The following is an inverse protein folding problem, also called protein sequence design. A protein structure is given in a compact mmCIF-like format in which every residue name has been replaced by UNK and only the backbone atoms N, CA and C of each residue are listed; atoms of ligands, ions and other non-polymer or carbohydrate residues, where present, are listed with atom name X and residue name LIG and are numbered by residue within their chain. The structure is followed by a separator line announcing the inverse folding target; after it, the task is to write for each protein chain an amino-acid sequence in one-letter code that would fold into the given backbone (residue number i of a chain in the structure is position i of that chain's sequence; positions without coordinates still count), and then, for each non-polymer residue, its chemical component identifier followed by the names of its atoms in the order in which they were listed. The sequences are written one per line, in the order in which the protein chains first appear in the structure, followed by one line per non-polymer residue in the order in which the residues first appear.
data_IF_231571733106
#
_entry.id   IF_231571733106
#
_cell.length_a   1.000
_cell.length_b   1.000
_cell.length_c   1.000
_cell.angle_alpha   90.00
_cell.angle_beta   90.00
_cell.angle_gamma   90.00
#
_symmetry.space_group_name_H-M   'P 1'
#
loop_
_entity.id
_entity.type
_entity.pdbx_description
1 polymer ?
#
# COMPACT_ATOMS: atom_id res chain seq x y z
N UNK A 1 -36.81 18.56 6.20
CA UNK A 1 -35.69 17.49 5.92
C UNK A 1 -34.17 18.27 6.24
N UNK A 2 -34.42 17.81 7.51
CA UNK A 2 -32.96 18.10 8.34
C UNK A 2 -31.52 17.42 7.86
N UNK A 3 -30.59 18.25 7.16
CA UNK A 3 -29.41 17.39 6.55
C UNK A 3 -28.35 17.06 7.95
N UNK A 4 -28.97 16.27 8.39
CA UNK A 4 -27.78 15.39 9.24
C UNK A 4 -25.95 16.13 8.94
N UNK A 5 -25.59 16.70 9.49
CA UNK A 5 -24.34 17.03 9.08
C UNK A 5 -23.80 15.76 9.88
N UNK A 6 -22.88 15.03 8.89
CA UNK A 6 -21.79 14.10 9.05
C UNK A 6 -20.75 14.28 9.48
N UNK A 7 -20.12 15.04 10.32
CA UNK A 7 -18.80 15.40 10.67
C UNK A 7 -17.92 14.14 10.67
N UNK A 8 -16.76 13.87 10.17
CA UNK A 8 -16.06 13.32 10.11
C UNK A 8 -15.79 12.14 11.34
N UNK A 9 -15.80 10.98 11.07
CA UNK A 9 -15.57 9.97 12.00
C UNK A 9 -14.04 9.79 12.33
N UNK A 10 -13.88 9.37 14.09
CA UNK A 10 -12.93 9.40 14.31
C UNK A 10 -12.97 7.92 14.22
N UNK A 11 -11.79 7.00 14.03
CA UNK A 11 -11.60 6.13 13.69
C UNK A 11 -10.14 5.50 15.09
N UNK A 12 -10.26 4.27 15.23
CA UNK A 12 -9.61 3.11 16.16
C UNK A 12 -9.13 2.17 15.62
N UNK A 13 -7.81 1.69 15.61
CA UNK A 13 -7.60 0.18 15.17
C UNK A 13 -6.30 0.37 16.40
N UNK A 14 -6.81 -0.83 17.12
CA UNK A 14 -5.97 -2.10 17.69
C UNK A 14 -4.91 -3.31 16.97
N UNK A 15 -3.39 -3.46 17.03
CA UNK A 15 -3.47 -4.57 16.99
C UNK A 15 -2.64 -5.02 18.34
N UNK A 16 -2.64 -6.68 18.28
CA UNK A 16 -2.37 -7.72 19.78
C UNK A 16 -1.85 -8.35 19.22
N UNK A 17 -0.49 -8.96 19.73
CA UNK A 17 0.02 -10.10 19.26
C UNK A 17 0.58 -10.55 20.92
N UNK A 18 0.77 -12.04 21.30
CA UNK A 18 1.65 -12.79 22.08
C UNK A 18 3.17 -13.05 22.02
N UNK A 19 3.90 -12.82 22.53
CA UNK A 19 5.24 -12.97 22.22
C UNK A 19 6.10 -13.54 23.19
N UNK A 20 6.56 -14.71 22.84
CA UNK A 20 7.00 -15.71 23.93
C UNK A 20 8.62 -15.15 24.40
N UNK A 21 8.88 -13.92 24.60
CA UNK A 21 9.42 -13.21 25.15
C UNK A 21 9.52 -12.46 26.42
N UNK A 22 10.32 -12.44 27.77
CA UNK A 22 10.17 -11.88 28.34
C UNK A 22 9.61 -10.44 28.31
N UNK A 23 8.96 -9.54 29.14
CA UNK A 23 8.41 -7.91 28.99
C UNK A 23 9.12 -6.61 28.72
N UNK A 24 10.12 -7.32 29.74
CA UNK A 24 11.28 -6.39 29.85
C UNK A 24 12.06 -6.39 28.34
N UNK A 25 12.53 -7.60 27.99
CA UNK A 25 13.18 -7.97 26.42
C UNK A 25 12.27 -6.88 25.04
N UNK A 26 10.87 -7.34 25.13
CA UNK A 26 10.08 -6.72 24.37
C UNK A 26 10.21 -5.44 24.07
N UNK A 27 10.04 -5.01 25.48
CA UNK A 27 9.88 -3.43 25.44
C UNK A 27 11.16 -2.20 25.42
N UNK A 28 12.42 -3.40 25.88
CA UNK A 28 13.62 -2.46 25.20
C UNK A 28 13.92 -2.27 23.63
N UNK A 29 13.29 -3.30 23.27
CA UNK A 29 12.89 -2.95 21.72
C UNK A 29 11.93 -1.76 21.30
N UNK A 30 11.05 -2.01 21.65
CA UNK A 30 9.44 -1.18 21.84
C UNK A 30 9.94 0.31 21.77
N UNK A 31 10.80 0.43 23.12
CA UNK A 31 10.47 1.89 23.59
C UNK A 31 11.93 2.36 22.66
N UNK A 32 12.85 1.88 22.31
CA UNK A 32 13.97 2.67 21.47
C UNK A 32 13.34 3.18 20.29
N UNK A 33 12.72 4.80 20.20
CA UNK A 33 12.31 5.05 19.10
C UNK A 33 12.77 5.55 17.86
N UNK A 34 14.01 5.06 18.05
CA UNK A 34 14.77 5.70 16.89
C UNK A 34 14.66 3.90 15.88
N UNK A 35 14.48 2.90 16.39
CA UNK A 35 14.62 1.48 16.03
C UNK A 35 13.73 1.36 15.03
N UNK A 36 12.12 1.57 14.87
CA UNK A 36 11.14 1.33 14.44
C UNK A 36 11.43 0.42 13.46
N UNK A 37 12.52 1.23 12.43
CA UNK A 37 12.86 0.11 11.02
C UNK A 37 13.21 -0.86 11.43
N UNK A 38 13.83 -1.43 12.49
CA UNK A 38 13.83 -3.26 12.69
C UNK A 38 13.08 -3.99 12.47
N UNK A 39 11.62 -3.78 13.40
CA UNK A 39 10.27 -4.42 13.07
C UNK A 39 9.40 -4.33 12.40
N UNK A 40 9.27 -2.32 11.82
CA UNK A 40 7.96 -1.93 11.05
C UNK A 40 8.48 -2.35 9.58
N UNK A 41 8.39 -3.36 8.75
CA UNK A 41 8.76 -3.60 7.60
C UNK A 41 8.51 -1.96 6.44
N UNK A 42 7.41 -1.63 6.34
CA UNK A 42 7.25 -0.50 5.49
C UNK A 42 8.49 0.85 5.75
N UNK A 43 9.00 0.47 6.44
CA UNK A 43 10.03 1.75 7.27
C UNK A 43 11.30 1.32 6.58
N UNK A 44 12.39 2.39 5.52
CA UNK A 44 13.08 1.65 4.94
C UNK A 44 14.32 2.40 6.08
N UNK A 45 14.35 3.80 6.62
CA UNK A 45 14.91 4.47 7.26
C UNK A 45 14.77 5.46 8.43
N UNK A 46 15.23 5.59 9.30
CA UNK A 46 15.44 6.64 10.66
C UNK A 46 16.00 7.20 10.22
N UNK A 47 15.83 9.10 10.76
CA UNK A 47 16.53 9.51 10.93
C UNK A 47 16.39 10.87 12.42
N UNK A 48 16.39 10.58 12.87
CA UNK A 48 16.28 11.28 14.29
C UNK A 48 16.72 12.71 14.16
N UNK A 49 15.70 13.95 14.82
CA UNK A 49 15.61 15.11 14.52
C UNK A 49 15.52 15.77 16.20
N UNK A 50 16.73 16.04 16.70
CA UNK A 50 16.40 15.89 18.19
C UNK A 50 16.31 14.82 19.20
N UNK A 51 15.74 14.66 19.90
CA UNK A 51 15.34 14.11 21.11
C UNK A 51 14.10 13.27 21.01
N UNK A 52 13.15 13.60 20.39
CA UNK A 52 11.83 13.78 20.64
C UNK A 52 11.78 13.15 19.06
N UNK A 53 11.73 13.77 17.88
CA UNK A 53 11.17 13.76 16.26
C UNK A 53 12.17 12.96 15.62
N UNK A 54 11.28 11.63 14.75
CA UNK A 54 11.72 11.10 13.92
C UNK A 54 11.29 11.64 11.74
N UNK A 55 12.31 11.27 11.49
CA UNK A 55 11.84 10.93 9.92
C UNK A 55 12.03 9.78 9.84
N UNK A 56 10.93 9.17 9.03
CA UNK A 56 11.11 7.63 8.46
C UNK A 56 11.08 8.18 7.20
N UNK A 57 12.07 7.29 6.41
CA UNK A 57 11.77 7.38 4.74
C UNK A 57 11.34 5.74 4.53
N UNK A 58 10.01 5.92 3.99
CA UNK A 58 9.65 4.72 3.85
C UNK A 58 10.19 4.07 2.65
N UNK A 59 9.83 2.35 2.11
CA UNK A 59 10.42 1.62 0.69
C UNK A 59 10.36 2.28 -0.18
N UNK A 60 9.31 2.68 -0.21
CA UNK A 60 8.89 4.01 -1.99
C UNK A 60 9.39 5.02 -1.53
N UNK A 61 10.23 5.20 -0.44
CA UNK A 61 10.58 6.90 -0.89
C UNK A 61 10.23 7.56 -0.35
N UNK A 62 9.30 7.75 0.53
CA UNK A 62 8.27 9.10 1.13
C UNK A 62 8.13 8.67 2.23
N UNK A 63 8.04 9.93 2.49
CA UNK A 63 8.60 9.95 4.16
C UNK A 63 7.59 10.54 5.02
N UNK A 64 7.11 10.38 6.10
CA UNK A 64 6.34 10.75 7.31
C UNK A 64 7.50 10.86 8.78
N UNK A 65 7.10 12.00 9.52
CA UNK A 65 7.62 12.71 10.52
C UNK A 65 6.38 12.19 11.62
N UNK A 66 6.86 12.16 12.63
CA UNK A 66 6.90 11.30 13.93
C UNK A 66 7.18 12.27 14.81
N UNK A 67 6.44 12.66 16.23
CA UNK A 67 6.97 12.92 17.41
C UNK A 67 6.90 12.31 18.43
N UNK A 68 7.35 11.83 19.65
CA UNK A 68 7.57 11.28 20.58
C UNK A 68 6.81 12.07 21.68
N UNK A 69 5.90 11.44 22.30
CA UNK A 69 4.74 12.36 22.71
C UNK A 69 5.05 12.21 25.09
N UNK A 70 5.35 10.60 25.35
CA UNK A 70 6.03 10.09 25.81
C UNK A 70 6.17 8.55 26.19
N UNK A 71 7.36 8.33 27.12
CA UNK A 71 7.58 6.97 27.40
C UNK A 71 7.33 6.95 28.91
N UNK A 72 6.85 5.87 29.35
CA UNK A 72 6.78 5.41 30.77
C UNK A 72 7.30 3.77 30.89
N UNK A 73 8.67 3.81 31.45
CA UNK A 73 9.04 2.49 31.87
C UNK A 73 8.53 1.45 32.47
N UNK A 74 8.25 2.03 33.80
CA UNK A 74 7.11 1.27 34.53
C UNK A 74 5.89 0.85 34.10
N UNK A 75 5.64 1.71 33.25
CA UNK A 75 3.71 0.78 32.71
C UNK A 75 4.13 0.62 31.35
N UNK A 76 5.23 0.44 30.93
CA UNK A 76 5.95 0.00 29.43
C UNK A 76 5.00 0.64 28.41
N UNK A 77 4.89 1.73 28.30
CA UNK A 77 3.92 2.66 27.61
C UNK A 77 4.97 3.73 26.18
N UNK A 78 4.71 3.62 25.18
CA UNK A 78 4.98 4.59 24.29
C UNK A 78 3.94 5.35 23.55
N UNK A 79 4.25 6.56 23.45
CA UNK A 79 3.38 7.68 22.92
C UNK A 79 3.88 7.78 21.82
N UNK A 80 3.11 8.07 20.53
CA UNK A 80 3.80 9.24 19.81
C UNK A 80 2.47 9.65 18.78
N UNK A 81 3.00 10.56 17.61
CA UNK A 81 1.99 10.92 16.87
C UNK A 81 2.46 11.37 15.03
N UNK A 82 1.80 11.23 14.44
CA UNK A 82 2.57 12.36 12.84
C UNK A 82 1.91 13.13 13.36
N UNK A 83 3.49 14.24 12.73
CA UNK A 83 3.24 15.62 12.78
C UNK A 83 3.13 15.83 11.19
N UNK A 84 3.82 15.39 10.63
CA UNK A 84 4.00 15.91 8.84
C UNK A 84 4.08 14.50 8.59
N UNK A 85 3.78 14.68 6.81
CA UNK A 85 4.07 13.68 5.99
C UNK A 85 4.20 14.09 4.63
N UNK A 86 4.92 13.20 4.00
CA UNK A 86 4.73 13.93 2.13
C UNK A 86 3.45 14.08 1.58
N UNK A 87 3.32 15.27 1.08
CA UNK A 87 2.19 15.47 -0.19
C UNK A 87 2.44 14.42 -1.26
N UNK A 88 1.46 14.06 -1.72
CA UNK A 88 2.07 13.37 -3.31
C UNK A 88 0.84 13.34 -4.20
N UNK A 89 -0.14 14.25 -3.83
CA UNK A 89 -1.27 14.58 -4.55
C UNK A 89 -1.83 15.70 -4.06
N UNK A 90 -2.28 16.82 -4.48
CA UNK A 90 -3.56 17.74 -4.33
C UNK A 90 -4.74 17.55 -5.33
N UNK A 91 -5.35 17.41 -4.92
CA UNK A 91 -6.64 16.83 -5.81
C UNK A 91 -8.12 17.72 -5.47
N UNK A 92 -8.46 18.58 -6.50
CA UNK A 92 -9.96 19.49 -6.02
C UNK A 92 -11.09 17.99 -6.62
N UNK A 93 -11.31 17.76 -5.09
CA UNK A 93 -12.86 17.12 -5.30
C UNK A 93 -14.00 17.47 -4.85
N UNK A 94 -15.10 17.65 -5.21
CA UNK A 94 -16.50 18.26 -5.11
C UNK A 94 -16.29 19.52 -3.94
N UNK A 95 -15.47 20.76 -5.06
CA UNK A 95 -15.21 21.71 -4.35
C UNK A 95 -14.37 21.57 -3.22
N UNK A 96 -13.72 20.83 -2.61
CA UNK A 96 -12.89 20.65 -1.71
C UNK A 96 -11.15 20.54 -2.12
N UNK A 97 -10.32 21.08 -1.41
CA UNK A 97 -9.14 21.03 -1.88
C UNK A 97 -8.31 19.65 -0.93
N UNK A 98 -8.50 18.51 -1.23
CA UNK A 98 -7.31 17.88 0.15
C UNK A 98 -6.01 17.13 -0.51
N UNK A 99 -5.55 16.93 0.44
CA UNK A 99 -3.83 16.31 -0.08
C UNK A 99 -3.64 14.88 0.38
N UNK A 100 -3.85 13.86 -0.62
CA UNK A 100 -2.68 12.55 -0.76
C UNK A 100 -1.75 12.70 -0.06
N UNK A 101 -1.38 11.92 1.33
CA UNK A 101 -0.21 11.73 1.59
C UNK A 101 0.47 10.38 1.70
N UNK A 102 1.60 10.28 2.35
CA UNK A 102 2.12 8.71 2.54
C UNK A 102 1.36 7.83 3.15
N UNK A 103 0.33 8.38 3.77
CA UNK A 103 -0.88 7.31 4.39
C UNK A 103 -1.83 8.40 4.31
N UNK A 104 -3.20 7.64 4.50
CA UNK A 104 -4.44 8.16 4.01
C UNK A 104 -5.15 9.09 5.22
N UNK A 105 -4.73 9.02 6.67
CA UNK A 105 -5.01 9.96 7.64
C UNK A 105 -4.66 11.05 8.00
N UNK A 106 -5.48 11.57 9.10
CA UNK A 106 -4.98 12.71 9.89
C UNK A 106 -5.10 12.63 11.13
N UNK A 107 -4.14 13.75 12.11
CA UNK A 107 -4.43 13.72 13.45
C UNK A 107 -4.08 12.43 13.89
N UNK A 108 -3.05 11.55 13.41
CA UNK A 108 -2.77 9.97 13.97
C UNK A 108 -2.00 10.28 15.24
N UNK A 109 -2.59 9.80 16.19
CA UNK A 109 -1.92 9.51 17.36
C UNK A 109 -1.87 8.15 18.12
N UNK A 110 -0.67 7.78 18.60
CA UNK A 110 -0.33 6.32 18.86
C UNK A 110 -0.22 5.75 20.16
N UNK A 111 -0.64 4.95 20.30
CA UNK A 111 -0.01 4.32 21.47
C UNK A 111 0.47 2.63 21.33
N UNK A 112 1.87 2.67 21.88
CA UNK A 112 2.44 1.17 21.97
C UNK A 112 2.48 0.80 23.62
N UNK A 113 2.03 -0.37 23.92
CA UNK A 113 1.99 -1.44 25.31
C UNK A 113 2.52 -2.34 25.09
N UNK A 114 3.29 -2.84 26.33
CA UNK A 114 3.94 -4.33 26.56
C UNK A 114 3.48 -4.39 28.00
N UNK A 115 2.55 -5.74 28.03
CA UNK A 115 2.34 -6.00 29.65
C UNK A 115 2.77 -7.88 29.51
N UNK A 116 3.27 -8.12 30.34
CA UNK A 116 3.74 -9.48 31.08
C UNK A 116 2.24 -10.53 31.09
N UNK A 117 2.89 -11.56 30.14
CA UNK A 117 1.31 -12.25 30.30
C UNK A 117 2.31 -13.30 31.81
N UNK A 118 3.28 -13.91 31.85
CA UNK A 118 4.11 -14.31 32.76
C UNK A 118 5.61 -14.31 32.65
N UNK A 119 6.66 -14.87 33.23
CA UNK A 119 7.91 -14.73 33.43
C UNK A 119 8.64 -14.77 31.86
N UNK A 120 8.05 -15.30 30.99
CA UNK A 120 8.66 -15.62 29.72
C UNK A 120 8.04 -15.49 28.25
N UNK A 121 6.63 -15.03 28.49
CA UNK A 121 5.64 -14.38 27.84
C UNK A 121 5.01 -13.20 27.68
N UNK A 122 4.88 -12.16 26.91
CA UNK A 122 4.52 -10.85 26.91
C UNK A 122 3.44 -10.72 26.09
N UNK A 123 2.53 -9.53 26.20
CA UNK A 123 1.30 -9.19 25.17
C UNK A 123 1.96 -7.71 24.71
N UNK A 124 1.86 -7.71 23.45
CA UNK A 124 1.98 -5.97 22.38
C UNK A 124 0.87 -5.91 22.08
N UNK A 125 0.48 -4.40 22.77
CA UNK A 125 -0.75 -3.91 22.18
C UNK A 125 -0.22 -2.48 21.46
N UNK A 126 -1.03 -2.44 20.10
CA UNK A 126 0.06 -1.14 19.34
C UNK A 126 -1.65 -0.43 18.63
N UNK A 127 -2.06 0.31 19.12
CA UNK A 127 -3.29 0.96 18.89
C UNK A 127 -3.15 2.90 18.36
N UNK A 128 -4.20 2.80 17.40
CA UNK A 128 -3.91 4.37 16.91
C UNK A 128 -5.07 4.93 16.75
N UNK A 129 -5.57 6.16 16.77
CA UNK A 129 -6.50 6.79 16.45
C UNK A 129 -6.37 7.77 15.35
N UNK A 130 -7.24 8.20 14.49
CA UNK A 130 -7.00 9.27 13.42
C UNK A 130 -8.67 9.30 12.76
N UNK A 131 -8.55 10.55 11.88
CA UNK A 131 -9.75 10.91 11.04
C UNK A 131 -8.70 10.23 9.54
N UNK A 132 -9.73 10.02 8.58
CA UNK A 132 -9.54 9.81 7.55
C UNK A 132 -9.00 11.09 6.62
N UNK A 133 -8.21 11.25 5.35
CA UNK A 133 -7.61 12.67 4.61
C UNK A 133 -9.12 13.19 4.56
N UNK A 134 -9.95 12.41 4.01
CA UNK A 134 -11.49 12.96 3.13
C UNK A 134 -12.26 13.45 4.71
N UNK A 135 -12.26 14.32 5.40
CA UNK A 135 -12.94 14.97 6.65
C UNK A 135 -14.36 15.60 5.78
N UNK A 136 -14.99 15.16 4.71
CA UNK A 136 -16.36 15.57 4.11
C UNK A 136 -17.49 14.86 4.07
N UNK A 137 -18.43 14.99 3.74
CA UNK A 137 -19.99 14.18 3.82
C UNK A 137 -19.47 12.98 1.93
N UNK A 138 -19.49 12.13 2.16
CA UNK A 138 -19.63 11.28 1.25
C UNK A 138 -19.55 11.19 0.12
N UNK A 139 -19.52 11.06 -1.67
CA UNK A 139 -18.43 10.24 -1.44
C UNK A 139 -17.17 10.41 -1.13
N UNK A 140 -15.91 9.90 -0.71
CA UNK A 140 -14.71 10.30 -0.13
C UNK A 140 -14.54 10.16 -2.23
N UNK A 141 -12.92 10.47 -2.15
CA UNK A 141 -12.16 10.46 -3.71
C UNK A 141 -11.36 9.12 -2.79
N UNK A 142 -11.64 8.06 -4.41
CA UNK A 142 -10.89 6.94 -4.08
C UNK A 142 -9.42 7.07 -3.13
N UNK A 143 -9.09 6.26 -2.05
CA UNK A 143 -7.76 5.84 -1.51
C UNK A 143 -7.91 7.01 -0.57
N UNK A 144 -8.67 7.82 0.34
CA UNK A 144 -9.46 8.99 0.71
C UNK A 144 -10.15 9.00 2.43
N UNK A 145 -11.14 7.62 2.05
CA UNK A 145 -12.14 7.61 2.66
C UNK A 145 -11.66 6.57 4.01
N UNK A 146 -12.94 6.39 4.80
CA UNK A 146 -12.68 5.43 6.30
C UNK A 146 -11.94 4.43 6.14
N UNK A 147 -12.54 3.45 5.14
CA UNK A 147 -12.10 2.36 4.74
C UNK A 147 -10.72 2.11 3.96
N UNK A 148 -10.21 3.37 3.38
CA UNK A 148 -8.64 3.20 3.16
C UNK A 148 -7.46 3.42 4.20
N UNK A 149 -8.17 4.59 5.01
CA UNK A 149 -7.65 4.81 6.30
C UNK A 149 -7.31 3.78 7.22
N UNK A 150 -8.57 3.00 7.77
CA UNK A 150 -8.51 1.75 8.28
C UNK A 150 -7.85 0.74 7.88
N UNK A 151 -7.96 0.61 6.57
CA UNK A 151 -7.14 -0.26 5.95
C UNK A 151 -5.53 -0.12 5.54
N UNK A 152 -5.39 1.01 5.70
CA UNK A 152 -3.74 1.38 6.06
C UNK A 152 -3.59 0.90 7.02
N UNK A 153 -3.63 1.51 8.09
CA UNK A 153 -3.60 1.04 9.70
C UNK A 153 -3.58 -0.13 10.36
N UNK A 154 -4.76 -1.12 9.99
CA UNK A 154 -4.71 -2.15 10.25
C UNK A 154 -3.67 -3.07 9.79
N UNK A 155 -3.17 -2.85 8.23
CA UNK A 155 -1.87 -3.12 7.83
C UNK A 155 -0.57 -2.99 8.56
N UNK A 156 -0.44 -1.73 8.83
CA UNK A 156 1.06 -1.64 9.38
C UNK A 156 1.24 -2.45 10.59
N UNK A 157 -0.13 -2.42 11.65
CA UNK A 157 0.01 -3.25 12.47
C UNK A 157 0.05 -4.34 12.40
N UNK A 158 -0.13 -5.23 11.51
CA UNK A 158 -0.51 -6.27 10.97
C UNK A 158 0.79 -6.94 10.78
N UNK A 159 1.15 -6.70 9.95
CA UNK A 159 2.76 -6.59 9.87
C UNK A 159 3.71 -6.61 10.79
N UNK A 160 3.62 -4.99 11.36
CA UNK A 160 4.47 -4.77 12.54
C UNK A 160 4.78 -5.89 13.71
N UNK A 161 3.57 -6.09 13.82
CA UNK A 161 3.16 -6.79 15.10
C UNK A 161 3.61 -8.33 15.01
N UNK A 162 3.37 -9.33 13.95
CA UNK A 162 4.14 -10.07 13.57
C UNK A 162 5.82 -10.47 13.13
N UNK A 163 6.26 -9.13 12.51
CA UNK A 163 7.79 -8.66 12.81
C UNK A 163 8.13 -9.05 14.10
N UNK A 164 8.13 -8.07 14.58
CA UNK A 164 8.28 -7.99 16.02
C UNK A 164 8.40 -9.41 16.68
N UNK A 165 7.03 -10.03 16.70
CA UNK A 165 7.09 -11.29 17.25
C UNK A 165 7.95 -12.29 16.60
N UNK A 166 8.26 -12.55 15.00
CA UNK A 166 9.29 -13.30 14.29
C UNK A 166 10.95 -12.44 15.13
N UNK A 167 10.90 -11.60 15.41
CA UNK A 167 12.23 -11.01 15.56
C UNK A 167 12.71 -11.74 17.17
N UNK A 168 11.63 -11.19 18.01
CA UNK A 168 11.94 -11.54 19.11
C UNK A 168 11.95 -13.27 19.59
N UNK A 169 11.29 -13.98 18.66
CA UNK A 169 11.37 -15.59 19.36
C UNK A 169 12.23 -16.39 18.78
N UNK A 170 13.00 -15.85 17.45
CA UNK A 170 14.12 -16.71 16.65
C UNK A 170 15.62 -16.36 17.60
N UNK A 171 15.65 -15.85 18.91
CA UNK A 171 16.88 -16.26 19.59
C UNK A 171 16.62 -17.45 20.31
N UNK A 172 15.15 -17.70 20.40
CA UNK A 172 14.95 -18.78 21.98
C UNK A 172 14.82 -20.24 20.94
N UNK A 173 15.96 -20.98 20.58
CA UNK A 173 16.08 -22.38 20.32
C UNK A 173 14.26 -23.08 19.40
N UNK A 174 14.57 -22.78 18.32
CA UNK A 174 14.19 -23.79 17.08
C UNK A 174 12.68 -24.48 17.74
N UNK A 175 11.30 -23.57 16.60
CA UNK A 175 10.92 -24.86 15.49
C UNK A 175 10.93 -24.21 14.28
N UNK A 176 11.00 -25.08 13.29
CA UNK A 176 10.61 -25.37 12.00
C UNK A 176 9.68 -24.34 11.49
N UNK A 177 10.46 -23.70 9.81
CA UNK A 177 10.20 -22.89 8.83
C UNK A 177 8.88 -23.26 8.33
N UNK A 178 7.85 -23.20 9.58
CA UNK A 178 6.46 -22.77 9.55
C UNK A 178 6.17 -21.75 10.24
N UNK A 179 5.63 -20.60 10.01
CA UNK A 179 4.47 -19.64 11.06
C UNK A 179 5.18 -18.21 11.14
N UNK A 180 5.59 -17.64 9.89
CA UNK A 180 4.77 -16.19 9.60
C UNK A 180 3.50 -16.06 9.32
N UNK A 181 2.83 -16.49 10.77
CA UNK A 181 1.13 -16.05 10.52
C UNK A 181 1.13 -15.23 11.17
N UNK A 182 0.74 -14.30 10.43
CA UNK A 182 -0.54 -12.69 10.13
C UNK A 182 -1.94 -13.47 11.15
N UNK A 183 -1.69 -14.44 11.49
CA UNK A 183 -3.41 -15.26 12.14
C UNK A 183 -2.88 -14.85 13.43
N UNK A 184 -1.50 -14.85 14.32
CA UNK A 184 -1.31 -14.42 15.60
C UNK A 184 -1.88 -12.66 16.19
N UNK A 185 -2.16 -11.96 15.18
CA UNK A 185 -2.65 -11.21 15.64
C UNK A 185 -3.75 -10.82 15.64
N UNK A 186 -4.59 -10.17 16.84
CA UNK A 186 -5.91 -9.96 16.57
C UNK A 186 -5.92 -8.65 16.69
N UNK A 187 -6.96 -7.97 15.89
CA UNK A 187 -7.17 -6.74 15.38
C UNK A 187 -8.37 -6.85 15.26
N UNK A 188 -8.71 -5.11 16.07
CA UNK A 188 -9.88 -4.67 16.61
C UNK A 188 -10.04 -3.03 16.04
N UNK A 189 -11.38 -3.03 15.60
CA UNK A 189 -11.08 -1.46 14.66
C UNK A 189 -12.97 -0.98 15.52
N UNK A 190 -12.41 0.28 15.82
CA UNK A 190 -13.80 1.00 16.45
C UNK A 190 -14.69 -0.21 17.59
N UNK A 191 -13.05 -0.69 18.41
CA UNK A 191 -14.16 -1.35 19.35
C UNK A 191 -14.36 -3.11 18.96
N UNK A 192 -14.62 -3.26 17.69
CA UNK A 192 -15.11 -4.10 17.05
C UNK A 192 -13.61 -5.49 16.50
N UNK A 193 -13.63 -6.35 16.91
CA UNK A 193 -12.90 -7.16 16.83
C UNK A 193 -13.18 -7.57 14.95
N UNK A 194 -12.16 -7.86 14.48
CA UNK A 194 -11.72 -8.62 12.85
C UNK A 194 -10.79 -9.24 12.50
N UNK A 195 -11.25 -10.16 11.85
CA UNK A 195 -9.87 -11.19 11.49
C UNK A 195 -9.12 -10.68 10.60
N UNK A 196 -7.85 -11.08 11.19
CA UNK A 196 -6.84 -10.24 10.34
C UNK A 196 -6.81 -10.77 8.51
N UNK A 197 -7.56 -9.46 7.85
CA UNK A 197 -7.42 -10.24 6.64
C UNK A 197 -6.01 -9.27 6.33
N UNK A 198 -4.44 -9.63 6.30
CA UNK A 198 -3.19 -9.39 6.07
C UNK A 198 -3.35 -8.32 4.57
N UNK A 199 -2.84 -7.19 4.86
CA UNK A 199 -2.25 -6.29 3.76
C UNK A 199 -1.18 -7.16 3.88
N UNK A 200 -0.41 -7.26 2.41
CA UNK A 200 0.90 -7.12 2.15
C UNK A 200 1.49 -5.61 2.34
N UNK A 201 2.04 -5.31 2.80
CA UNK A 201 2.58 -3.80 2.50
C UNK A 201 4.07 -4.64 2.56
N UNK A 202 4.72 -5.58 2.08
CA UNK A 202 5.59 -6.12 1.74
C UNK A 202 7.11 -5.46 1.59
N UNK A 203 7.90 -4.87 2.64
CA UNK A 203 9.25 -4.71 2.11
C UNK A 203 9.64 -5.80 2.49
N UNK A 204 10.70 -6.01 1.02
CA UNK A 204 11.83 -6.98 1.05
C UNK A 204 12.91 -6.40 0.11
N UNK A 205 14.28 -6.73 0.16
CA UNK A 205 15.12 -6.58 1.14
C UNK A 205 16.03 -5.55 0.00
N UNK A 206 17.48 -4.85 0.60
CA UNK A 206 18.31 -3.95 0.26
C UNK A 206 19.45 -4.82 -0.32
N UNK A 207 19.66 -4.44 -1.51
CA UNK A 207 20.77 -5.02 -1.80
C UNK A 207 21.83 -3.75 -1.63
N UNK A 208 23.19 -4.36 -0.96
CA UNK A 208 24.47 -3.82 -1.10
C UNK A 208 25.17 -2.69 -2.03
N UNK A 209 25.61 -1.94 -2.34
CA UNK A 209 26.24 -0.48 -2.93
C UNK A 209 27.84 -1.84 -3.08
N UNK A 210 28.14 -1.95 -3.48
CA UNK A 210 29.58 -2.36 -4.22
C UNK A 210 30.45 -0.63 -4.20
N UNK A 211 31.45 -1.02 -3.32
CA UNK A 211 32.39 0.20 -3.21
C UNK A 211 32.79 0.94 -4.52
N UNK A 212 32.91 2.22 -5.09
CA UNK A 212 33.25 3.06 -5.77
C UNK A 212 33.79 4.27 -5.68
N UNK A 213 34.78 4.13 -5.29
CA UNK A 213 36.14 5.01 -5.92
C UNK A 213 35.90 6.56 -5.79
N UNK A 214 36.04 7.40 -5.01
CA UNK A 214 36.48 8.96 -5.35
C UNK A 214 36.71 8.95 -7.06
N UNK A 215 36.76 10.54 -7.19
CA UNK A 215 37.41 11.14 -8.34
C UNK A 215 37.36 12.81 -8.04
N UNK A 216 37.50 13.53 -8.63
CA UNK A 216 37.26 14.79 -7.92
C UNK A 216 36.65 16.14 -8.79
N UNK A 217 35.93 16.91 -8.12
CA UNK A 217 36.09 18.37 -8.71
C UNK A 217 36.70 18.94 -9.23
N UNK A 218 36.22 19.43 -10.53
CA UNK A 218 36.84 20.59 -10.94
C UNK A 218 36.11 21.78 -11.68
N UNK A 219 35.58 22.92 -11.34
CA UNK A 219 35.91 24.74 -11.49
C UNK A 219 34.74 24.94 -12.67
N UNK A 220 34.39 26.31 -12.33
CA UNK A 220 33.01 26.29 -13.22
C UNK A 220 33.51 27.93 -14.31
N UNK A 221 32.61 27.32 -15.44
CA UNK A 221 32.17 28.83 -16.22
C UNK A 221 32.54 29.70 -16.86
N UNK A 222 32.24 30.44 -18.08
CA UNK A 222 30.87 30.94 -18.78
C UNK A 222 30.58 30.77 -19.68
N UNK A 223 29.16 31.38 -19.93
CA UNK A 223 28.10 31.02 -20.85
C UNK A 223 28.38 31.92 -21.94
N UNK A 224 27.86 31.36 -22.95
CA UNK A 224 27.29 32.42 -24.68
C UNK A 224 26.39 32.01 -25.02
N UNK A 225 25.23 32.40 -25.36
CA UNK A 225 24.22 32.33 -25.83
C UNK A 225 24.18 33.47 -27.15
N UNK A 226 22.85 33.02 -28.17
CA UNK A 226 23.04 32.10 -29.40
C UNK A 226 23.03 32.58 -30.76
N UNK A 227 22.57 31.60 -31.50
CA UNK A 227 22.70 31.77 -32.55
C UNK A 227 21.62 31.18 -33.85
N UNK A 228 20.81 31.62 -34.48
CA UNK A 228 19.64 31.36 -34.95
C UNK A 228 19.88 30.23 -36.59
N UNK A 229 19.48 29.27 -36.76
CA UNK A 229 18.97 29.02 -38.55
C UNK A 229 17.45 28.68 -38.67
N UNK A 230 16.47 28.88 -39.07
CA UNK A 230 15.33 28.54 -39.42
C UNK A 230 15.26 27.24 -40.30
N UNK A 231 13.76 26.65 -39.97
CA UNK A 231 12.65 26.21 -40.59
C UNK A 231 12.79 25.61 -42.29
N UNK A 232 12.41 24.65 -42.36
CA UNK A 232 11.53 23.79 -43.54
C UNK A 232 11.63 23.87 -44.74
N UNK A 233 11.50 22.66 -45.54
CA UNK A 233 9.95 22.75 -45.70
C UNK A 233 9.16 20.83 -45.49
N UNK A 234 8.30 20.74 -45.13
CA UNK A 234 7.10 19.67 -45.63
C UNK A 234 6.61 19.75 -47.10
N UNK A 235 6.53 18.54 -47.38
CA UNK A 235 5.73 18.47 -48.52
C UNK A 235 4.55 17.31 -47.84
N UNK A 236 3.18 17.53 -48.09
CA UNK A 236 2.18 16.68 -47.99
C UNK A 236 1.69 15.89 -49.44
N UNK A 237 0.94 14.88 -49.62
CA UNK A 237 0.21 14.36 -49.45
C UNK A 237 -0.39 13.14 -49.92
N UNK A 238 -1.04 12.17 -49.86
CA UNK A 238 -2.77 11.84 -49.55
C UNK A 238 -2.97 10.29 -49.05
N UNK A 239 -3.92 10.55 -48.19
CA UNK A 239 -5.60 10.32 -48.07
C UNK A 239 -5.65 9.25 -48.63
N UNK A 240 -6.47 8.32 -48.09
CA UNK A 240 -7.67 7.17 -48.31
C UNK A 240 -8.27 7.11 -47.08
N UNK A 241 -9.30 7.60 -47.42
CA UNK A 241 -10.28 7.85 -46.30
C UNK A 241 -11.09 6.61 -45.84
N UNK A 242 -11.05 5.95 -44.50
CA UNK A 242 -12.61 6.57 -43.73
C UNK A 242 -13.22 4.75 -43.82
N UNK A 243 -12.96 3.86 -43.14
CA UNK A 243 -14.24 3.34 -41.98
C UNK A 243 -14.20 3.52 -40.64
N UNK A 244 -14.72 4.49 -40.21
CA UNK A 244 -15.22 4.91 -38.79
C UNK A 244 -15.85 3.59 -37.69
N UNK A 245 -15.17 2.81 -37.34
CA UNK A 245 -15.44 2.16 -36.27
C UNK A 245 -15.56 3.17 -34.93
N UNK A 246 -16.11 3.06 -34.34
CA UNK A 246 -16.38 4.19 -33.08
C UNK A 246 -15.25 3.33 -32.30
N UNK A 247 -15.08 4.05 -31.76
CA UNK A 247 -13.99 3.98 -30.30
C UNK A 247 -15.01 3.08 -29.29
N UNK A 248 -15.12 1.81 -28.72
CA UNK A 248 -15.71 1.37 -27.61
C UNK A 248 -15.90 2.23 -26.63
N UNK A 249 -17.13 2.43 -26.28
CA UNK A 249 -17.46 3.26 -25.02
C UNK A 249 -16.58 3.29 -23.37
N UNK A 250 -15.88 4.21 -23.07
CA UNK A 250 -15.61 4.50 -22.07
C UNK A 250 -15.90 4.03 -21.06
N UNK A 251 -17.47 3.89 -20.85
CA UNK A 251 -18.39 4.04 -19.60
C UNK A 251 -18.81 2.25 -19.22
N UNK A 252 -18.48 1.29 -20.37
CA UNK A 252 -18.67 0.05 -19.80
C UNK A 252 -17.96 -0.62 -18.89
N UNK A 253 -18.16 -1.10 -17.96
CA UNK A 253 -17.23 -2.05 -17.14
C UNK A 253 -17.10 -3.27 -17.28
N UNK A 254 -15.16 -3.76 -17.89
CA UNK A 254 -15.73 -4.76 -18.94
C UNK A 254 -16.06 -6.37 -18.20
N UNK A 255 -15.88 -5.90 -17.12
CA UNK A 255 -16.57 -7.69 -16.01
C UNK A 255 -18.22 -7.42 -15.61
N UNK A 256 -18.87 -6.39 -16.30
CA UNK A 256 -19.89 -6.11 -15.73
C UNK A 256 -20.75 -7.81 -15.48
N UNK A 257 -20.77 -8.59 -16.95
CA UNK A 257 -21.57 -9.59 -17.21
C UNK A 257 -21.19 -10.50 -16.91
N UNK A 258 -20.02 -10.52 -15.84
CA UNK A 258 -19.39 -12.05 -15.51
C UNK A 258 -19.28 -11.40 -13.25
N UNK A 259 -20.25 -10.40 -13.15
CA UNK A 259 -20.57 -10.02 -11.44
C UNK A 259 -21.87 -10.50 -11.49
N UNK A 260 -22.24 -11.35 -10.63
CA UNK A 260 -23.54 -11.23 -9.94
C UNK A 260 -23.51 -11.15 -8.53
N UNK A 261 -24.49 -9.35 -8.20
CA UNK A 261 -24.16 -9.11 -6.92
C UNK A 261 -25.60 -9.16 -6.20
N UNK A 262 -25.83 -9.60 -4.96
CA UNK A 262 -27.00 -9.38 -4.38
C UNK A 262 -27.69 -8.35 -4.44
N UNK A 263 -28.84 -7.81 -3.83
CA UNK A 263 -29.52 -6.42 -4.09
C UNK A 263 -29.16 -5.46 -3.64
N UNK A 264 -28.44 -6.01 -2.37
CA UNK A 264 -27.71 -4.71 -1.59
C UNK A 264 -26.33 -4.87 -2.14
N UNK A 265 -25.78 -5.30 -3.36
CA UNK A 265 -24.43 -4.86 -3.88
C UNK A 265 -23.20 -5.01 -3.01
N UNK A 266 -23.01 -6.30 -1.72
CA UNK A 266 -22.60 -6.59 -0.84
C UNK A 266 -21.92 -7.78 -0.99
N UNK A 267 -22.36 -8.98 -1.52
CA UNK A 267 -22.40 -9.95 -1.62
C UNK A 267 -22.47 -10.11 -3.17
N UNK A 268 -20.41 -9.95 -4.14
CA UNK A 268 -20.58 -10.25 -5.32
C UNK A 268 -20.06 -11.47 -5.41
N UNK A 269 -20.64 -12.49 -6.53
CA UNK A 269 -20.05 -13.97 -7.11
C UNK A 269 -19.48 -13.54 -8.39
N UNK A 270 -18.29 -14.23 -8.62
CA UNK A 270 -17.89 -13.93 -9.89
C UNK A 270 -18.33 -15.40 -11.09
N UNK A 271 -18.32 -15.76 -12.05
CA UNK A 271 -17.93 -16.64 -13.14
C UNK A 271 -16.62 -17.31 -12.90
N UNK A 272 -17.30 -19.00 -13.95
CA UNK A 272 -15.91 -19.05 -14.74
C UNK A 272 -14.91 -17.94 -15.47
N UNK A 273 -15.02 -17.27 -16.53
CA UNK A 273 -14.37 -15.99 -16.90
C UNK A 273 -13.64 -15.07 -16.20
N UNK A 274 -13.88 -14.59 -15.15
CA UNK A 274 -13.23 -14.07 -14.06
C UNK A 274 -12.64 -14.80 -13.00
N UNK A 275 -13.10 -16.04 -12.75
CA UNK A 275 -12.17 -17.32 -11.84
C UNK A 275 -10.88 -17.41 -12.28
N UNK A 276 -11.17 -17.70 -13.96
CA UNK A 276 -9.55 -17.60 -14.75
C UNK A 276 -8.86 -16.67 -14.66
N UNK A 277 -9.15 -15.67 -14.37
CA UNK A 277 -8.56 -14.21 -14.46
C UNK A 277 -7.95 -14.24 -12.54
N UNK A 278 -8.50 -14.82 -11.89
CA UNK A 278 -7.81 -14.68 -10.61
C UNK A 278 -6.74 -15.86 -10.48
N UNK A 279 -6.77 -17.21 -11.30
CA UNK A 279 -6.03 -17.68 -10.77
C UNK A 279 -4.62 -17.56 -11.81
N UNK A 280 -4.90 -16.50 -12.92
CA UNK A 280 -4.10 -15.74 -13.58
C UNK A 280 -3.33 -15.13 -13.05
N UNK A 281 -3.68 -14.05 -12.04
CA UNK A 281 -3.36 -13.54 -11.71
C UNK A 281 -2.44 -13.82 -10.27
N UNK A 282 -2.58 -15.42 -9.73
CA UNK A 282 -1.55 -16.15 -9.02
C UNK A 282 -0.20 -15.97 -9.76
N UNK A 283 0.16 -15.45 -10.82
CA UNK A 283 1.56 -15.23 -11.52
C UNK A 283 2.15 -14.38 -11.17
N UNK A 284 1.37 -13.17 -11.35
CA UNK A 284 1.44 -11.55 -11.27
C UNK A 284 1.78 -11.41 -9.69
N UNK A 285 0.52 -11.95 -8.97
CA UNK A 285 0.84 -11.87 -7.30
C UNK A 285 2.31 -11.42 -6.67
N UNK A 286 3.50 -12.36 -6.98
CA UNK A 286 4.71 -12.41 -6.43
C UNK A 286 5.11 -11.15 -6.67
N UNK A 287 4.99 -10.60 -7.59
CA UNK A 287 5.61 -8.90 -7.57
C UNK A 287 4.46 -7.90 -7.37
N UNK A 288 3.23 -8.12 -7.94
CA UNK A 288 1.92 -7.11 -7.81
C UNK A 288 1.44 -7.17 -6.06
N UNK A 289 2.13 -7.97 -4.99
CA UNK A 289 1.35 -7.93 -4.20
C UNK A 289 0.12 -9.03 -4.34
N UNK A 290 -0.43 -9.49 -2.96
CA UNK A 290 -0.92 -10.18 -2.26
C UNK A 290 -2.62 -9.26 -2.90
N UNK A 291 -3.32 -10.02 -3.86
CA UNK A 291 -4.29 -9.32 -4.18
C UNK A 291 -4.54 -7.91 -4.96
N UNK A 292 -2.99 -7.71 -5.82
CA UNK A 292 -2.72 -6.48 -6.68
C UNK A 292 -2.55 -5.74 -5.93
N UNK A 293 -2.55 -5.20 -4.79
CA UNK A 293 -2.25 -3.97 -4.18
C UNK A 293 -0.91 -3.38 -4.19
N UNK A 294 -0.08 -3.92 -5.00
CA UNK A 294 1.26 -3.77 -4.90
C UNK A 294 2.06 -4.50 -4.12
N UNK A 295 3.34 -3.91 -4.40
CA UNK A 295 4.62 -4.35 -3.43
C UNK A 295 5.72 -2.84 -3.82
N UNK A 296 6.85 -3.46 -2.34
CA UNK A 296 8.36 -2.44 -3.11
C UNK A 296 9.14 -2.99 -4.35
N UNK A 297 8.37 -3.74 -5.31
CA UNK A 297 9.31 -3.96 -6.30
C UNK A 297 7.90 -4.01 -7.81
N UNK A 298 6.87 -3.70 -7.23
CA UNK A 298 5.82 -3.26 -8.83
C UNK A 298 4.57 -2.83 -8.13
N UNK A 299 3.94 -1.80 -8.71
CA UNK A 299 3.29 -0.74 -8.39
C UNK A 299 1.84 -1.87 -8.07
N UNK A 300 0.80 -0.84 -7.30
CA UNK A 300 -0.91 -1.71 -7.31
C UNK A 300 -1.61 -1.55 -8.31
N UNK A 301 -1.55 -2.67 -9.18
CA UNK A 301 -2.79 -2.99 -9.55
C UNK A 301 -3.67 -2.57 -9.48
N UNK A 302 -4.48 -2.39 -8.59
CA UNK A 302 -6.23 -1.81 -8.19
C UNK A 302 -5.84 -0.38 -8.36
N UNK A 303 -4.66 0.17 -8.51
CA UNK A 303 -4.71 1.52 -8.91
C UNK A 303 -3.86 1.93 -10.42
N UNK A 304 -3.07 0.94 -11.07
CA UNK A 304 -2.94 1.52 -12.47
C UNK A 304 -3.86 0.81 -13.33
N UNK A 305 -4.34 -0.01 -12.88
CA UNK A 305 -5.50 -0.40 -13.94
C UNK A 305 -6.60 0.43 -13.98
N UNK A 306 -6.81 1.84 -13.68
CA UNK A 306 -7.71 2.66 -13.67
C UNK A 306 -6.91 3.40 -14.65
N UNK A 307 -5.79 3.78 -14.89
CA UNK A 307 -4.97 4.59 -15.63
C UNK A 307 -4.82 4.05 -16.69
N UNK A 308 -4.70 3.11 -17.07
CA UNK A 308 -4.33 2.25 -18.71
C UNK A 308 -5.33 1.66 -19.31
N UNK A 309 -5.60 2.17 -20.40
CA UNK A 309 -6.30 1.16 -21.66
C UNK A 309 -6.19 -0.19 -21.28
N UNK A 310 -6.88 -0.60 -21.83
CA UNK A 310 -6.81 -2.16 -22.17
C UNK A 310 -5.56 -3.06 -22.76
N UNK A 311 -5.59 -1.44 -24.29
CA UNK A 311 -4.57 -2.04 -25.08
C UNK A 311 -3.52 -1.72 -24.08
N UNK A 312 -2.82 -0.90 -23.65
CA UNK A 312 -1.72 -0.55 -22.87
C UNK A 312 -1.65 -1.80 -21.97
N UNK A 313 -2.30 -2.01 -21.22
CA UNK A 313 -2.27 -3.08 -20.22
C UNK A 313 -1.71 -4.07 -21.15
N UNK A 314 -2.28 -4.85 -22.11
CA UNK A 314 -2.14 -6.04 -22.40
C UNK A 314 -0.45 -5.84 -23.33
N UNK A 315 -0.27 -4.21 -24.29
CA UNK A 315 1.02 -4.17 -24.33
C UNK A 315 1.90 -4.40 -22.95
N UNK A 316 1.90 -3.41 -21.87
CA UNK A 316 2.86 -3.85 -21.14
C UNK A 316 2.69 -5.63 -20.63
N UNK A 317 1.86 -5.99 -20.47
CA UNK A 317 1.68 -7.53 -19.62
C UNK A 317 2.73 -8.61 -20.55
N UNK A 318 2.58 -8.20 -22.16
CA UNK A 318 2.76 -8.60 -23.28
C UNK A 318 4.29 -8.55 -23.20
N UNK A 319 5.10 -7.23 -23.35
CA UNK A 319 5.99 -6.92 -23.61
C UNK A 319 7.23 -6.55 -22.30
N UNK A 320 6.43 -6.72 -21.20
CA UNK A 320 6.92 -6.35 -19.87
C UNK A 320 6.88 -4.80 -19.95
N UNK A 321 7.55 -4.10 -18.25
CA UNK A 321 7.50 -2.88 -18.18
C UNK A 321 9.01 -2.55 -17.61
N UNK A 322 9.82 -1.66 -18.16
CA UNK A 322 10.72 -1.08 -17.06
C UNK A 322 10.27 -0.04 -16.48
N UNK A 323 10.00 0.24 -15.30
CA UNK A 323 9.60 1.27 -14.60
C UNK A 323 10.80 2.32 -13.71
N UNK A 324 9.96 3.27 -13.00
CA UNK A 324 10.47 3.89 -11.65
C UNK A 324 10.88 2.62 -10.60
N UNK A 325 9.70 2.06 -10.98
CA UNK A 325 9.77 1.09 -9.56
C UNK A 325 9.73 -0.35 -9.94
N UNK A 326 10.90 -1.25 -10.33
CA UNK A 326 10.95 -2.38 -10.61
C UNK A 326 10.94 -2.74 -12.21
N UNK A 327 10.92 -4.16 -12.40
CA UNK A 327 11.13 -4.19 -13.73
C UNK A 327 10.23 -6.04 -13.86
N UNK A 328 9.41 -5.47 -14.63
CA UNK A 328 8.15 -6.56 -14.92
C UNK A 328 8.62 -7.29 -16.35
N UNK A 329 9.21 -8.62 -16.15
CA UNK A 329 9.26 -9.21 -17.24
C UNK A 329 8.20 -9.55 -18.62
N UNK A 330 8.56 -9.88 -19.81
CA UNK A 330 7.87 -9.89 -20.70
C UNK A 330 6.94 -11.23 -20.74
N UNK A 331 5.67 -10.89 -20.55
CA UNK A 331 4.89 -12.48 -20.36
C UNK A 331 4.15 -13.16 -22.07
N UNK A 332 4.74 -12.34 -22.59
CA UNK A 332 4.05 -12.74 -24.20
C UNK A 332 4.62 -14.33 -24.56
N UNK A 333 5.64 -14.95 -23.98
CA UNK A 333 5.77 -16.42 -23.76
C UNK A 333 5.37 -17.24 -23.61
N UNK A 334 4.17 -17.20 -22.31
CA UNK A 334 3.91 -17.67 -21.29
C UNK A 334 2.20 -17.96 -21.74
N UNK A 335 2.11 -19.01 -22.52
CA UNK A 335 0.65 -19.33 -22.51
C UNK A 335 -0.35 -19.42 -21.67
N UNK A 336 -0.07 -19.43 -20.77
CA UNK A 336 -1.15 -19.95 -19.53
C UNK A 336 -1.44 -18.22 -18.97
N UNK A 337 -0.97 -17.34 -19.52
CA UNK A 337 -0.74 -15.54 -19.13
C UNK A 337 -1.82 -15.05 -20.42
N UNK A 338 -0.97 -15.34 -21.67
CA UNK A 338 -1.37 -14.67 -22.87
C UNK A 338 -2.93 -15.33 -23.77
N UNK A 339 -3.27 -16.82 -23.27
CA UNK A 339 -4.55 -16.86 -23.30
C UNK A 339 -5.43 -16.44 -22.38
N UNK A 340 -5.40 -15.95 -21.23
CA UNK A 340 -5.90 -15.60 -20.19
C UNK A 340 -6.13 -13.86 -19.80
N UNK A 341 -5.12 -13.24 -20.81
CA UNK A 341 -4.60 -12.22 -20.33
C UNK A 341 -6.05 -11.14 -20.36
N UNK A 342 -7.84 -11.47 -21.32
CA UNK A 342 -8.62 -10.82 -20.80
C UNK A 342 -9.44 -11.10 -20.04
N UNK A 343 -9.34 -12.22 -19.82
CA UNK A 343 -9.66 -12.75 -17.86
C UNK A 343 -9.05 -11.98 -16.99
N UNK A 344 -7.73 -11.85 -16.87
CA UNK A 344 -7.01 -11.30 -15.97
C UNK A 344 -6.91 -10.04 -15.79
N UNK A 345 -7.42 -8.93 -17.23
CA UNK A 345 -7.54 -7.56 -17.59
C UNK A 345 -8.85 -7.28 -16.49
N UNK A 346 -9.99 -8.13 -17.22
CA UNK A 346 -11.26 -7.96 -16.31
C UNK A 346 -11.57 -8.14 -14.94
N UNK A 347 -10.52 -9.22 -14.41
CA UNK A 347 -11.20 -9.61 -12.74
C UNK A 347 -10.11 -8.37 -12.31
N UNK A 348 -8.49 -7.75 -12.80
CA UNK A 348 -8.41 -6.92 -11.88
C UNK A 348 -9.36 -5.57 -11.81
N UNK A 349 -10.10 -5.21 -13.22
CA UNK A 349 -10.91 -3.92 -13.23
C UNK A 349 -11.76 -4.36 -12.40
N UNK A 350 -12.75 -5.75 -12.16
CA UNK A 350 -13.72 -5.67 -11.04
C UNK A 350 -13.12 -5.57 -9.19
N UNK A 351 -11.75 -5.77 -9.24
CA UNK A 351 -11.16 -5.35 -8.05
C UNK A 351 -10.56 -3.86 -7.65
N UNK A 352 -10.08 -3.44 -8.97
CA UNK A 352 -9.69 -2.22 -8.66
C UNK A 352 -10.84 -1.52 -8.37
N UNK A 353 -12.36 -1.50 -9.31
CA UNK A 353 -13.33 -0.99 -8.71
C UNK A 353 -14.52 -1.49 -7.46
N UNK A 354 -13.53 -2.15 -7.00
CA UNK A 354 -13.99 -2.98 -5.79
C UNK A 354 -15.67 -3.35 -5.61
N UNK A 355 -15.99 -3.89 -7.05
CA UNK A 355 -16.74 -4.96 -6.92
C UNK A 355 -16.75 -6.30 -6.44
N UNK A 356 -15.66 -6.75 -6.50
CA UNK A 356 -15.41 -8.03 -6.14
C UNK A 356 -14.03 -7.69 -4.82
N UNK A 357 -14.27 -8.37 -3.86
CA UNK A 357 -13.15 -8.31 -2.08
C UNK A 357 -12.11 -9.01 -2.63
N UNK A 358 -11.23 -8.82 -1.52
CA UNK A 358 -10.03 -9.53 -1.52
C UNK A 358 -10.02 -10.63 -1.01
N UNK A 359 -8.89 -12.15 -1.34
CA UNK A 359 -9.16 -12.95 -0.48
C UNK A 359 -10.15 -13.77 -1.76
N UNK A 360 -10.55 -14.54 -1.24
CA UNK A 360 -11.51 -15.89 -1.45
C UNK A 360 -12.06 -15.29 -2.30
N UNK A 361 -12.44 -15.55 -3.42
CA UNK A 361 -13.49 -15.38 -4.66
C UNK A 361 -14.55 -16.36 -4.65
N UNK A 362 -16.06 -15.79 -4.02
CA UNK A 362 -17.26 -16.76 -4.35
C UNK A 362 -17.20 -16.96 -5.42
N UNK A 363 -18.50 -17.66 -6.10
CA UNK A 363 -18.62 -18.69 -7.57
C UNK A 363 -20.05 -18.87 -7.59
N UNK A 364 -20.74 -18.29 -9.09
CA UNK A 364 -22.18 -18.86 -9.28
C UNK A 364 -22.10 -19.68 -10.09
#
# INVERSE_FOLDING_TARGET
MSAQSFGPTRHSVEGTVTIDAPADKVWALVRDFSKVGEWVPPVKSVVMQGDDVRVLTLQDGHTITEQLNGENDENKTLRYRIIDMQVLESLDFNGHKVQRTSLPVDTYTSIIKVTANDADSSKVSWSGKFYPVWSFDPPAPDGLGDEDAIFAIKGLYQIGLATLKSHLESDTGAPSAETTSMAAVVLVVDGEPVEGAAPAVAAQPAAVPADTAAAPATEAQPAATPADTAAAPATEAQSAAAATTAAPAADAKPYAEHVQCDADGKNCKIDKFLNVGFRTFGQCQVCHGIDGNGSTIAPSLMLKVKELSKEQFWDRVANGYQGQIGVMPPWKENPNVMKNIENLYDYLRARSDNVIPAGKVDRF
#
